data_IF_160732932953
#
_entry.id   IF_160732932953
#
_cell.length_a   1.000
_cell.length_b   1.000
_cell.length_c   1.000
_cell.angle_alpha   90.00
_cell.angle_beta   90.00
_cell.angle_gamma   90.00
#
_symmetry.space_group_name_H-M   'P 1'
#
loop_
_entity.id
_entity.type
_entity.pdbx_description
1 polymer ?
#
# COMPACT_ATOMS: atom_id res chain seq x y z
N UNK A 1 -15.88 -18.90 -16.34
CA UNK A 1 -14.96 -19.28 -14.91
C UNK A 1 -14.91 -18.78 -13.68
N UNK A 2 -15.26 -18.66 -12.52
CA UNK A 2 -15.46 -18.18 -11.41
C UNK A 2 -13.78 -17.60 -10.89
N UNK A 3 -13.48 -16.41 -10.59
CA UNK A 3 -12.09 -16.13 -10.24
C UNK A 3 -12.18 -17.12 -8.43
N UNK A 4 -11.93 -18.40 -8.40
CA UNK A 4 -12.24 -19.43 -6.85
C UNK A 4 -11.06 -18.89 -6.27
N UNK A 5 -11.30 -18.79 -5.15
CA UNK A 5 -10.27 -18.54 -3.63
C UNK A 5 -10.02 -20.15 -3.63
N UNK A 6 -8.71 -20.27 -3.41
CA UNK A 6 -8.27 -21.19 -2.62
C UNK A 6 -8.45 -21.66 -1.67
N UNK A 7 -8.10 -23.15 -0.82
CA UNK A 7 -8.28 -22.87 0.20
C UNK A 7 -7.62 -21.82 1.49
N UNK A 8 -6.62 -21.90 1.34
CA UNK A 8 -5.64 -21.04 1.84
C UNK A 8 -5.96 -19.78 1.79
N UNK A 9 -6.64 -19.38 0.74
CA UNK A 9 -6.77 -17.76 0.73
C UNK A 9 -8.10 -17.87 1.85
N UNK A 10 -9.50 -18.71 2.14
CA UNK A 10 -10.50 -18.49 2.77
C UNK A 10 -9.61 -18.84 4.23
N UNK A 11 -8.70 -19.26 4.58
CA UNK A 11 -8.05 -19.13 6.14
C UNK A 11 -7.22 -18.13 6.40
N UNK A 12 -6.53 -17.69 5.30
CA UNK A 12 -6.18 -16.29 5.46
C UNK A 12 -7.12 -15.18 5.72
N UNK A 13 -8.00 -15.13 5.26
CA UNK A 13 -9.37 -14.36 5.12
C UNK A 13 -9.59 -14.25 6.69
N UNK A 14 -10.29 -15.79 7.62
CA UNK A 14 -10.46 -16.30 8.50
C UNK A 14 -9.94 -15.40 9.81
N UNK A 15 -8.22 -15.41 9.49
CA UNK A 15 -7.23 -15.14 10.28
C UNK A 15 -7.37 -13.69 10.09
N UNK A 16 -7.53 -12.96 9.54
CA UNK A 16 -7.50 -11.44 8.80
C UNK A 16 -8.79 -10.69 9.63
N UNK A 17 -9.95 -11.50 9.48
CA UNK A 17 -11.43 -11.07 10.13
C UNK A 17 -10.83 -11.15 11.18
N UNK A 18 -10.64 -12.45 12.34
CA UNK A 18 -10.53 -12.80 13.26
C UNK A 18 -9.33 -11.66 14.10
N UNK A 19 -8.51 -11.27 13.69
CA UNK A 19 -7.87 -10.35 13.84
C UNK A 19 -8.47 -9.06 14.05
N UNK A 20 -8.94 -8.17 12.85
CA UNK A 20 -9.90 -7.11 13.36
C UNK A 20 -10.51 -6.84 14.22
N UNK A 21 -11.57 -8.03 14.17
CA UNK A 21 -12.71 -8.15 15.22
C UNK A 21 -11.99 -8.09 17.15
N UNK A 22 -11.19 -8.32 16.67
CA UNK A 22 -10.08 -8.67 18.29
C UNK A 22 -9.84 -7.53 18.56
N UNK A 23 -8.66 -6.95 17.79
CA UNK A 23 -8.18 -5.37 17.67
C UNK A 23 -9.71 -4.94 17.61
N UNK A 24 -10.91 -4.53 17.23
CA UNK A 24 -11.99 -3.73 17.12
C UNK A 24 -12.12 -2.76 16.28
N UNK A 25 -11.08 -3.25 15.05
CA UNK A 25 -10.92 -2.31 14.03
C UNK A 25 -11.81 -1.00 13.48
N UNK A 26 -13.18 -1.63 13.32
CA UNK A 26 -14.45 -0.68 13.01
C UNK A 26 -14.63 0.13 14.08
N UNK A 27 -14.66 -0.01 15.34
CA UNK A 27 -14.24 0.87 16.77
C UNK A 27 -13.28 2.09 16.69
N UNK A 28 -12.23 1.94 16.75
CA UNK A 28 -11.47 2.42 16.32
C UNK A 28 -11.23 3.41 14.60
N UNK A 29 -12.10 2.94 13.83
CA UNK A 29 -12.59 3.82 12.64
C UNK A 29 -13.77 4.68 13.61
N UNK A 30 -14.57 4.76 13.72
CA UNK A 30 -15.32 5.13 14.63
C UNK A 30 -14.85 6.10 15.46
N UNK A 31 -14.23 6.12 16.47
CA UNK A 31 -13.53 7.00 16.94
C UNK A 31 -12.56 8.08 16.42
N UNK A 32 -12.55 7.90 15.18
CA UNK A 32 -11.03 8.87 14.64
C UNK A 32 -12.53 9.91 13.30
N UNK A 33 -14.00 9.41 13.05
CA UNK A 33 -15.12 10.66 12.82
C UNK A 33 -14.74 11.86 13.70
N UNK A 34 -14.84 11.59 15.30
CA UNK A 34 -14.52 12.88 16.00
C UNK A 34 -13.28 13.19 16.16
N UNK A 35 -11.85 12.73 15.47
CA UNK A 35 -10.82 13.34 16.34
C UNK A 35 -10.67 14.20 15.28
N UNK A 36 -9.44 15.06 15.91
CA UNK A 36 -8.50 16.49 15.63
C UNK A 36 -7.73 15.85 14.75
N UNK A 37 -7.02 14.53 15.18
CA UNK A 37 -5.48 14.24 14.55
C UNK A 37 -5.68 12.90 14.28
N UNK A 38 -4.10 12.56 13.85
CA UNK A 38 -4.86 10.83 12.55
C UNK A 38 -3.57 10.47 13.62
N UNK A 39 -3.49 9.82 14.41
CA UNK A 39 -2.91 8.76 14.73
C UNK A 39 -2.79 7.31 14.35
N UNK A 40 -1.78 6.98 14.34
CA UNK A 40 -1.62 5.22 13.83
C UNK A 40 -2.61 4.28 14.49
N UNK A 41 -2.93 3.53 13.85
CA UNK A 41 -3.81 2.62 14.90
C UNK A 41 -3.58 1.65 15.86
N UNK A 42 -4.14 1.92 17.26
CA UNK A 42 -3.32 0.87 18.22
C UNK A 42 -2.63 -0.54 17.97
N UNK A 43 -3.38 -1.14 17.11
CA UNK A 43 -2.84 -2.35 16.47
C UNK A 43 -1.89 -2.47 15.01
N UNK A 44 -1.48 -1.39 14.80
CA UNK A 44 -0.41 -1.60 13.66
C UNK A 44 0.81 -2.37 14.08
N UNK A 45 1.17 -1.79 15.23
CA UNK A 45 2.35 -3.31 15.30
C UNK A 45 2.05 -4.54 15.26
N UNK A 46 0.90 -4.77 15.80
CA UNK A 46 0.63 -6.35 15.76
C UNK A 46 0.02 -6.77 14.21
N UNK A 47 -0.31 -5.51 13.08
CA UNK A 47 -0.64 -6.30 12.18
C UNK A 47 0.91 -6.31 11.24
N UNK A 48 1.83 -5.83 11.61
CA UNK A 48 3.78 -5.61 11.04
C UNK A 48 3.61 -7.09 11.77
N UNK A 49 3.69 -7.59 12.93
CA UNK A 49 3.75 -8.45 13.38
C UNK A 49 3.39 -9.78 12.67
N UNK A 50 1.96 -9.87 11.83
CA UNK A 50 1.69 -10.42 11.21
C UNK A 50 2.46 -10.92 10.04
N UNK A 51 3.20 -9.76 9.32
CA UNK A 51 4.01 -9.86 8.13
C UNK A 51 3.24 -9.22 6.95
N UNK A 52 1.96 -8.66 7.37
CA UNK A 52 1.23 -8.46 6.21
C UNK A 52 1.76 -7.10 5.25
N UNK A 53 2.64 -6.55 5.75
CA UNK A 53 2.99 -5.04 5.17
C UNK A 53 4.19 -5.44 4.19
N UNK A 54 4.77 -7.08 4.22
CA UNK A 54 5.63 -7.94 3.19
C UNK A 54 5.21 -8.85 2.73
N UNK A 55 4.23 -9.45 2.67
CA UNK A 55 2.99 -10.44 2.36
C UNK A 55 3.63 -10.40 0.56
N UNK A 56 3.59 -9.53 -0.30
CA UNK A 56 3.82 -10.17 -1.57
C UNK A 56 4.97 -9.42 -1.61
N UNK A 57 6.13 -9.42 -1.16
CA UNK A 57 7.48 -8.56 -0.89
C UNK A 57 8.41 -10.08 -0.71
N UNK A 58 9.70 -10.16 -1.78
CA UNK A 58 10.64 -11.31 -1.63
C UNK A 58 10.68 -11.33 -0.77
N UNK A 59 11.48 -12.51 -0.42
CA UNK A 59 11.81 -13.27 0.97
C UNK A 59 13.25 -12.15 1.57
N UNK A 60 14.05 -12.37 0.17
CA UNK A 60 15.84 -12.02 -0.02
C UNK A 60 15.43 -10.41 0.77
N UNK A 61 14.22 -9.83 0.59
CA UNK A 61 14.37 -8.43 1.22
C UNK A 61 13.50 -8.20 2.48
N UNK A 62 13.22 -9.40 3.28
CA UNK A 62 12.74 -9.66 4.32
C UNK A 62 11.05 -9.52 4.53
N UNK A 63 10.33 -9.85 3.13
CA UNK A 63 9.36 -10.49 3.06
C UNK A 63 8.95 -11.79 2.93
N UNK A 64 7.39 -12.37 2.80
CA UNK A 64 7.17 -13.55 2.82
C UNK A 64 7.02 -14.07 1.52
N UNK A 65 7.42 -13.67 0.56
CA UNK A 65 7.33 -14.08 -1.27
C UNK A 65 6.10 -14.26 -1.94
N UNK A 66 5.27 -14.28 -1.03
CA UNK A 66 3.30 -14.36 -1.47
C UNK A 66 3.21 -13.54 -3.03
N UNK A 67 1.90 -13.55 -3.75
CA UNK A 67 1.49 -12.94 -4.25
C UNK A 67 0.19 -11.57 -3.72
N UNK A 68 0.12 -10.51 -5.15
CA UNK A 68 -1.03 -9.94 -5.19
C UNK A 68 -2.27 -10.55 -4.89
N UNK A 69 -2.27 -11.99 -5.03
CA UNK A 69 -3.60 -12.39 -4.55
C UNK A 69 -3.84 -12.49 -3.30
N UNK A 70 -2.97 -13.34 -2.80
CA UNK A 70 -3.15 -13.16 -0.99
C UNK A 70 -2.92 -11.85 0.14
N UNK A 71 -1.97 -10.89 -0.64
CA UNK A 71 -2.21 -9.55 -0.10
C UNK A 71 -3.84 -8.74 -0.48
N UNK A 72 -4.84 -8.92 -1.75
CA UNK A 72 -5.82 -8.63 -2.22
C UNK A 72 -6.49 -9.13 -0.50
N UNK A 73 -6.65 -10.81 -0.45
CA UNK A 73 -7.50 -11.45 0.67
C UNK A 73 -7.61 -10.39 1.79
N UNK A 74 -5.71 -10.21 2.56
CA UNK A 74 -6.11 -9.20 3.53
C UNK A 74 -6.75 -7.87 3.28
N UNK A 75 -6.61 -6.75 2.36
CA UNK A 75 -6.89 -5.83 2.10
C UNK A 75 -8.51 -5.81 2.01
N UNK A 76 -8.77 -6.94 1.72
CA UNK A 76 -10.61 -7.24 1.74
C UNK A 76 -11.02 -7.25 2.86
N UNK A 77 -10.30 -7.62 3.35
CA UNK A 77 -10.81 -7.87 5.32
C UNK A 77 -10.74 -6.77 6.25
N UNK A 78 -9.40 -5.93 5.74
CA UNK A 78 -9.55 -4.82 6.42
C UNK A 78 -10.69 -3.74 5.65
N UNK A 79 -10.54 -3.65 4.32
CA UNK A 79 -11.74 -2.77 4.30
C UNK A 79 -13.56 -3.17 4.68
N UNK A 80 -13.67 -4.69 4.90
CA UNK A 80 -14.89 -5.09 5.58
C UNK A 80 -14.60 -4.21 6.87
N UNK A 81 -13.97 -4.43 7.62
CA UNK A 81 -13.45 -3.62 8.76
C UNK A 81 -13.61 -2.46 8.62
N UNK A 82 -13.43 -1.50 8.01
CA UNK A 82 -12.90 -0.31 7.61
C UNK A 82 -11.78 0.22 8.48
N UNK A 83 -11.00 -1.05 8.34
CA UNK A 83 -9.73 -0.61 8.98
C UNK A 83 -9.15 0.63 9.19
N UNK A 84 -8.99 1.65 9.66
CA UNK A 84 -7.86 2.68 9.59
C UNK A 84 -6.40 2.73 9.43
N UNK A 85 -6.14 4.00 9.26
CA UNK A 85 -4.43 3.59 9.02
C UNK A 85 -3.59 3.70 7.57
N UNK A 86 -1.95 3.59 7.53
CA UNK A 86 -1.46 3.59 6.15
C UNK A 86 -1.38 2.50 5.68
N UNK A 87 -2.07 1.41 6.09
CA UNK A 87 -1.84 -0.01 5.38
C UNK A 87 -1.89 0.31 4.07
N UNK A 88 -2.79 0.05 3.36
CA UNK A 88 -3.11 0.45 1.76
C UNK A 88 -1.60 1.04 1.44
N UNK A 89 -1.81 2.79 1.28
CA UNK A 89 -0.57 3.38 0.62
C UNK A 89 0.69 2.59 0.80
N UNK A 90 1.10 2.22 1.72
CA UNK A 90 2.16 1.54 2.21
C UNK A 90 2.88 0.27 1.32
N UNK A 91 1.14 -0.71 1.20
CA UNK A 91 2.12 -1.69 1.04
C UNK A 91 1.76 -1.49 -1.22
N UNK A 92 0.96 -0.34 -1.12
CA UNK A 92 1.10 -0.44 -2.65
C UNK A 92 2.57 0.21 -2.84
N UNK A 93 2.89 1.27 -2.08
CA UNK A 93 4.37 1.76 -2.61
C UNK A 93 5.53 0.90 -2.27
N UNK A 94 5.36 -0.46 -1.45
CA UNK A 94 6.17 -1.57 -1.52
C UNK A 94 6.29 -2.59 -2.44
N UNK A 95 5.03 -2.76 -3.07
CA UNK A 95 4.54 -3.43 -4.66
C UNK A 95 5.37 -2.96 -5.86
N UNK A 96 5.09 -1.52 -6.02
CA UNK A 96 5.90 -0.47 -6.68
C UNK A 96 7.03 -0.67 -6.99
N UNK A 97 7.82 -0.34 -5.98
CA UNK A 97 9.44 -0.59 -5.32
C UNK A 97 9.83 -1.81 -5.64
N UNK A 98 9.61 -3.17 -4.91
CA UNK A 98 9.43 -4.38 -5.24
C UNK A 98 9.42 -4.69 -7.00
N UNK A 99 8.89 -4.21 -7.71
CA UNK A 99 8.57 -5.07 -9.00
C UNK A 99 9.78 -3.88 -9.81
N UNK A 100 9.85 -2.57 -9.84
CA UNK A 100 10.33 -1.62 -10.59
C UNK A 100 11.38 -0.37 -10.25
N UNK A 101 11.72 -1.47 -9.10
CA UNK A 101 13.20 -0.57 -8.30
C UNK A 101 14.12 -1.29 -8.43
N UNK A 102 15.31 -0.37 -8.47
CA UNK A 102 17.06 -1.14 -8.35
C UNK A 102 17.07 -1.89 -7.00
N UNK A 103 18.38 -2.73 -7.16
CA UNK A 103 18.23 -3.52 -6.08
C UNK A 103 18.99 -2.99 -5.25
N UNK A 104 19.51 -1.44 -5.22
CA UNK A 104 19.80 -0.64 -3.68
C UNK A 104 18.74 0.31 -3.50
N UNK A 105 17.41 0.61 -4.24
CA UNK A 105 16.55 1.09 -3.86
C UNK A 105 15.59 0.07 -3.21
N UNK A 106 15.50 -1.01 -3.52
CA UNK A 106 15.06 -2.06 -2.77
C UNK A 106 15.17 -2.75 -1.55
N UNK A 107 16.83 -2.87 -1.69
CA UNK A 107 17.57 -2.82 -0.13
C UNK A 107 17.26 -1.99 1.07
N UNK A 108 17.48 -0.55 0.24
CA UNK A 108 17.30 0.40 1.12
C UNK A 108 16.04 0.62 1.72
N UNK A 109 14.96 0.53 0.57
CA UNK A 109 13.60 0.88 0.98
C UNK A 109 12.72 -0.09 1.54
N UNK A 110 12.21 -1.10 1.12
CA UNK A 110 11.42 -2.29 1.69
C UNK A 110 11.45 -2.54 2.79
N UNK A 111 12.96 -2.91 3.55
CA UNK A 111 12.88 -3.54 5.11
C UNK A 111 11.86 -2.51 5.78
N UNK A 112 12.38 -0.88 5.80
CA UNK A 112 11.90 0.06 6.84
C UNK A 112 9.95 -0.38 6.27
N UNK A 113 9.20 -0.12 5.09
CA UNK A 113 8.31 -0.42 5.00
C UNK A 113 7.55 -1.77 5.04
N UNK A 114 8.12 -2.75 5.04
CA UNK A 114 7.83 -4.28 5.64
C UNK A 114 7.48 -3.87 7.19
N UNK A 115 8.39 -3.18 8.06
CA UNK A 115 8.25 -3.49 9.62
C UNK A 115 7.46 -2.51 9.76
N UNK A 116 6.90 -1.47 9.30
CA UNK A 116 6.01 -0.42 9.61
C UNK A 116 6.79 0.77 10.12
N UNK A 117 7.62 0.87 10.48
CA UNK A 117 8.65 2.01 10.71
C UNK A 117 8.56 3.51 9.85
N UNK A 118 8.48 3.09 8.57
CA UNK A 118 8.03 4.20 7.23
C UNK A 118 6.69 3.46 6.95
N UNK A 119 5.97 4.96 6.96
CA UNK A 119 4.68 4.50 6.11
C UNK A 119 4.77 5.18 4.45
N UNK A 120 3.74 4.74 3.71
CA UNK A 120 3.87 5.85 2.61
C UNK A 120 2.58 6.62 2.33
N UNK A 121 2.88 7.55 1.60
CA UNK A 121 1.51 8.44 1.33
C UNK A 121 1.88 7.71 -0.43
N UNK A 122 0.67 7.87 -1.65
CA UNK A 122 0.65 7.67 -2.89
C UNK A 122 -0.10 8.83 -3.48
N UNK A 123 0.37 9.44 -4.69
CA UNK A 123 -0.11 10.35 -5.47
C UNK A 123 0.08 9.93 -6.65
N UNK A 124 -0.96 9.81 -7.35
CA UNK A 124 -0.91 9.40 -9.11
C UNK A 124 -1.45 10.50 -9.81
N UNK A 125 -1.94 11.22 -9.53
CA UNK A 125 -3.24 12.37 -10.63
C UNK A 125 -2.30 13.63 -10.26
N UNK A 126 -0.72 14.04 -10.11
CA UNK A 126 -0.39 14.47 -9.92
C UNK A 126 0.07 15.55 -11.85
N UNK A 127 0.43 16.78 -11.39
CA UNK A 127 1.37 17.58 -12.45
C UNK A 127 2.85 18.06 -12.32
N UNK A 128 3.33 17.15 -12.07
CA UNK A 128 4.54 17.08 -11.32
C UNK A 128 6.35 16.54 -12.65
N UNK A 129 6.86 17.79 -12.88
CA UNK A 129 7.64 17.71 -13.88
C UNK A 129 9.80 17.75 -13.13
N UNK A 130 9.98 16.57 -13.32
CA UNK A 130 11.59 16.73 -13.27
C UNK A 130 12.27 17.51 -14.73
N UNK A 131 13.08 18.26 -14.39
CA UNK A 131 14.20 19.06 -15.01
C UNK A 131 15.24 19.19 -14.61
N UNK A 132 16.81 18.36 -15.05
CA UNK A 132 17.91 18.90 -14.50
C UNK A 132 18.22 18.96 -13.22
N UNK A 133 17.51 17.34 -12.79
CA UNK A 133 17.60 16.76 -11.60
C UNK A 133 16.69 17.94 -10.64
N UNK A 134 15.69 18.60 -10.90
CA UNK A 134 14.76 19.20 -10.09
C UNK A 134 13.41 18.81 -9.93
N UNK A 135 12.49 18.43 -9.27
CA UNK A 135 11.08 18.65 -9.53
C UNK A 135 10.15 19.27 -8.73
N UNK A 136 9.72 20.08 -9.62
CA UNK A 136 8.42 21.14 -9.73
C UNK A 136 7.10 20.60 -10.06
N UNK A 137 6.05 21.15 -9.19
CA UNK A 137 4.76 21.01 -9.36
C UNK A 137 3.67 20.52 -8.07
N UNK A 138 2.61 19.76 -8.35
CA UNK A 138 1.43 19.54 -7.62
C UNK A 138 1.31 18.06 -7.54
N UNK A 139 1.39 17.32 -6.58
CA UNK A 139 1.00 15.60 -6.64
C UNK A 139 -0.39 15.42 -6.89
N UNK A 140 -1.32 16.88 -6.84
CA UNK A 140 -2.26 16.40 -6.45
C UNK A 140 -3.39 16.35 -5.39
N UNK A 141 -4.19 14.98 -4.91
CA UNK A 141 -4.32 14.72 -3.90
C UNK A 141 -3.53 13.31 -3.65
N UNK A 142 -2.61 13.38 -2.32
CA UNK A 142 -1.87 12.05 -2.08
C UNK A 142 -2.55 11.41 -1.05
N UNK A 143 -2.71 9.93 -0.91
CA UNK A 143 -3.71 9.01 -0.15
C UNK A 143 -2.33 8.94 1.07
N UNK A 144 -2.79 8.77 2.39
CA UNK A 144 -2.44 8.60 3.31
C UNK A 144 -1.37 9.54 3.94
N UNK A 145 -1.09 10.71 2.76
CA UNK A 145 -0.32 12.09 3.41
C UNK A 145 -0.03 12.09 4.99
N UNK A 146 -1.22 12.19 5.91
CA UNK A 146 -0.88 12.56 6.69
C UNK A 146 -0.30 11.71 8.07
N UNK A 147 -0.24 10.49 7.80
CA UNK A 147 0.61 9.77 8.05
C UNK A 147 1.91 9.34 7.62
N UNK A 148 1.94 10.09 6.18
CA UNK A 148 3.35 9.33 5.34
C UNK A 148 4.72 9.56 6.12
N UNK A 149 5.67 8.72 6.06
CA UNK A 149 7.08 9.25 6.13
C UNK A 149 7.93 9.66 4.41
N UNK A 150 7.29 8.36 3.65
CA UNK A 150 7.93 8.51 2.39
C UNK A 150 6.53 8.46 0.95
N UNK A 151 6.90 9.32 0.31
CA UNK A 151 5.82 9.79 -0.94
C UNK A 151 6.41 9.61 -1.85
N UNK A 152 4.89 8.36 -2.40
CA UNK A 152 5.35 8.20 -4.14
C UNK A 152 4.51 9.03 -4.87
N UNK A 153 5.02 9.95 -5.78
CA UNK A 153 4.35 10.59 -6.82
C UNK A 153 4.64 10.77 -8.16
N UNK A 154 3.29 10.15 -8.99
CA UNK A 154 3.77 10.37 -9.77
C UNK A 154 4.21 11.63 -10.64
N UNK A 155 5.53 11.43 -11.75
CA UNK A 155 5.93 12.44 -12.33
C UNK A 155 6.50 12.15 -13.88
N UNK A 156 5.19 12.32 -14.59
CA UNK A 156 4.86 11.93 -16.31
C UNK A 156 4.93 10.33 -15.89
N UNK A 157 5.65 9.52 -17.00
CA UNK A 157 5.88 8.34 -16.42
C UNK A 157 6.45 7.64 -15.86
N UNK A 158 7.42 8.23 -14.91
CA UNK A 158 8.26 8.02 -13.98
C UNK A 158 7.31 8.16 -12.61
N UNK A 159 8.12 7.46 -11.50
CA UNK A 159 7.34 7.55 -9.95
C UNK A 159 8.59 8.09 -9.22
N UNK A 160 8.21 9.48 -8.47
CA UNK A 160 9.18 9.79 -7.70
C UNK A 160 9.35 9.38 -6.19
N UNK A 161 10.11 8.95 -5.31
CA UNK A 161 10.30 8.19 -4.12
C UNK A 161 10.76 9.43 -2.79
N UNK A 162 10.25 10.19 -2.55
CA UNK A 162 10.64 11.16 -2.00
C UNK A 162 10.30 11.15 -0.25
N UNK A 163 11.12 11.57 0.66
CA UNK A 163 10.64 11.80 1.99
C UNK A 163 10.03 12.94 2.17
N UNK A 164 9.33 12.53 3.15
CA UNK A 164 8.21 13.93 3.52
C UNK A 164 8.89 15.24 4.20
N UNK A 165 9.85 15.27 4.69
CA UNK A 165 10.32 16.15 5.31
C UNK A 165 11.91 16.46 4.66
N UNK A 166 11.99 16.30 3.43
CA UNK A 166 12.84 16.47 2.09
C UNK A 166 12.70 17.76 1.91
N UNK A 167 13.71 19.00 1.83
CA UNK A 167 14.01 20.39 1.51
C UNK A 167 13.22 20.93 0.09
N UNK A 168 11.99 21.14 0.15
CA UNK A 168 10.99 21.87 -1.08
C UNK A 168 9.67 20.69 -1.00
N UNK A 169 9.51 20.16 -0.23
CA UNK A 169 8.39 19.53 -0.02
C UNK A 169 7.52 20.16 0.76
N UNK A 170 6.48 20.49 0.28
CA UNK A 170 5.15 20.27 1.60
C UNK A 170 4.09 19.78 1.25
N UNK A 171 3.64 19.21 2.45
CA UNK A 171 2.48 18.34 2.53
C UNK A 171 1.12 19.58 3.86
N UNK A 172 0.30 19.34 2.82
CA UNK A 172 -1.28 20.27 3.43
C UNK A 172 -2.26 18.79 3.85
N UNK A 173 -2.92 18.87 4.80
CA UNK A 173 -3.89 17.74 5.37
C UNK A 173 -5.09 18.83 5.57
N UNK A 174 -5.77 19.21 4.87
CA UNK A 174 -6.87 19.74 4.69
C UNK A 174 -8.16 19.03 5.90
N UNK A 175 -9.22 19.27 6.15
CA UNK A 175 -10.88 18.66 6.48
C UNK A 175 -10.98 17.59 5.29
N UNK A 176 -11.04 16.37 5.54
CA UNK A 176 -11.38 15.65 4.63
C UNK A 176 -12.80 15.31 4.65
N UNK A 177 -13.84 14.66 3.44
CA UNK A 177 -14.69 14.25 3.77
C UNK A 177 -14.95 12.87 4.55
N UNK A 178 -13.84 11.86 4.59
CA UNK A 178 -13.20 11.03 5.31
C UNK A 178 -12.54 11.03 6.45
N UNK A 179 -12.97 11.50 7.72
CA UNK A 179 -12.18 11.68 8.19
C UNK A 179 -11.02 10.28 9.11
N UNK A 180 -11.58 9.07 8.68
CA UNK A 180 -10.82 8.13 8.73
C UNK A 180 -10.45 7.54 7.95
N UNK A 181 -9.78 8.45 6.58
CA UNK A 181 -8.55 7.91 5.63
C UNK A 181 -8.66 9.35 5.25
N UNK A 182 -7.13 10.10 6.29
CA UNK A 182 -7.36 11.38 5.43
C UNK A 182 -6.15 11.48 4.50
N UNK A 183 -6.44 12.36 3.33
CA UNK A 183 -5.55 12.71 2.32
C UNK A 183 -4.81 14.04 2.73
N UNK A 184 -4.09 14.36 1.65
CA UNK A 184 -3.15 15.48 1.65
C UNK A 184 -3.60 16.02 0.31
N UNK A 185 -2.73 17.47 0.75
CA UNK A 185 -1.88 17.79 -0.60
C UNK A 185 -0.72 18.00 -1.02
N UNK A 186 -0.11 17.53 -1.54
CA UNK A 186 1.50 17.87 -1.69
C UNK A 186 2.10 18.48 -2.87
N UNK A 187 3.00 19.25 -2.27
CA UNK A 187 3.05 20.27 -3.69
C UNK A 187 5.34 19.78 -3.42
N UNK A 188 5.45 20.30 -4.64
CA UNK A 188 6.91 20.42 -4.48
C UNK A 188 7.28 21.63 -5.46
N UNK A 189 8.04 22.05 -5.01
CA UNK A 189 9.02 23.26 -4.88
C UNK A 189 10.76 23.16 -4.97
N UNK A 190 11.38 23.68 -6.40
CA UNK A 190 12.60 23.17 -6.22
C UNK A 190 13.56 22.34 -5.31
N UNK A 191 12.55 20.56 -5.41
CA UNK A 191 13.16 19.60 -4.91
C UNK A 191 14.31 18.81 -5.85
N UNK A 192 15.69 19.07 -4.95
CA UNK A 192 16.75 17.77 -5.92
C UNK A 192 16.17 16.60 -5.55
N UNK A 193 16.45 16.22 -7.05
CA UNK A 193 15.89 14.64 -7.12
C UNK A 193 17.38 14.11 -7.90
N UNK A 194 18.05 12.81 -7.58
CA UNK A 194 19.13 11.98 -8.24
C UNK A 194 17.87 10.56 -9.17
N UNK A 195 18.89 10.52 -8.90
CA UNK A 195 18.23 8.96 -10.14
C UNK A 195 17.88 7.53 -8.94
N UNK A 196 18.24 8.11 -7.71
CA UNK A 196 18.06 6.91 -6.17
C UNK A 196 16.70 7.27 -6.31
N UNK A 197 16.20 8.42 -6.65
CA UNK A 197 14.67 9.00 -6.08
C UNK A 197 13.72 8.37 -7.11
N UNK A 198 14.11 8.26 -8.08
CA UNK A 198 13.14 7.53 -9.70
C UNK A 198 13.32 6.10 -9.52
N UNK A 199 12.10 5.91 -9.79
CA UNK A 199 11.59 4.85 -10.47
C UNK A 199 10.94 4.92 -11.97
N UNK A 200 12.12 4.67 -12.76
CA UNK A 200 11.80 4.63 -14.26
C UNK A 200 11.04 3.76 -14.36
N UNK A 201 10.56 4.98 -15.24
CA UNK A 201 8.94 4.24 -16.51
C UNK A 201 9.12 3.04 -17.17
N UNK A 202 7.91 1.99 -17.71
CA UNK A 202 8.46 1.07 -18.53
C UNK A 202 8.41 2.32 -20.57
N UNK A 203 8.08 3.64 -19.81
CA UNK A 203 8.42 4.10 -21.38
C UNK A 203 9.98 4.87 -21.64
N UNK A 204 10.62 4.78 -20.40
CA UNK A 204 12.19 5.02 -20.25
C UNK A 204 14.03 3.80 -20.59
N UNK A 205 13.02 2.78 -20.29
CA UNK A 205 13.51 1.31 -20.24
C UNK A 205 14.03 1.35 -21.73
N UNK A 206 15.20 2.02 -22.33
CA UNK A 206 14.89 1.85 -24.20
C UNK A 206 15.62 0.40 -24.45
N UNK A 207 14.58 -0.53 -24.64
CA UNK A 207 14.46 -2.21 -24.78
C UNK A 207 15.55 -2.25 -25.63
N UNK A 208 16.87 -2.89 -25.73
CA UNK A 208 17.82 -2.89 -26.16
C UNK A 208 17.51 -4.90 -27.45
N UNK A 209 16.25 -4.83 -27.85
CA UNK A 209 15.50 -5.62 -28.65
C UNK A 209 15.27 -5.02 -29.60
N UNK A 210 15.19 -5.71 -31.38
CA UNK A 210 14.60 -5.32 -32.38
C UNK A 210 13.02 -5.27 -32.11
N UNK A 211 12.62 -3.57 -32.50
CA UNK A 211 11.73 -2.81 -32.55
C UNK A 211 10.41 -3.94 -33.05
N UNK A 212 9.42 -4.40 -32.88
CA UNK A 212 8.46 -5.29 -33.39
C UNK A 212 7.47 -4.21 -33.41
N UNK A 213 7.16 -3.09 -34.66
CA UNK A 213 6.57 -2.20 -34.72
C UNK A 213 4.97 -2.54 -34.89
N UNK A 214 4.40 -2.25 -34.37
CA UNK A 214 3.05 -2.56 -33.78
C UNK A 214 2.56 -1.62 -34.58
N UNK A 215 1.49 -1.89 -35.61
CA UNK A 215 0.56 -1.32 -36.83
C UNK A 215 -0.34 -0.31 -36.19
N UNK A 216 -0.24 1.10 -36.28
CA UNK A 216 -1.18 1.66 -35.57
C UNK A 216 -2.75 1.28 -36.36
N UNK A 217 -3.89 0.85 -34.82
CA UNK A 217 -5.31 0.15 -35.24
C UNK A 217 -5.61 1.27 -35.86
N UNK A 218 -6.34 0.24 -37.40
CA UNK A 218 -7.32 0.91 -38.31
C UNK A 218 -8.85 0.96 -37.34
N UNK A 219 -9.09 2.40 -37.43
CA UNK A 219 -10.51 2.67 -37.44
C UNK A 219 -11.58 1.96 -38.32
N UNK A 220 -12.11 0.98 -38.13
CA UNK A 220 -13.26 0.06 -38.63
C UNK A 220 -14.21 1.73 -38.97
N UNK A 221 -13.76 1.79 -40.38
CA UNK A 221 -15.05 2.45 -41.33
C UNK A 221 -15.95 1.68 -41.75
N UNK A 222 -17.24 1.98 -41.44
CA UNK A 222 -18.66 1.35 -41.42
C UNK A 222 -18.81 1.03 -43.17
N UNK A 223 -18.11 0.01 -43.30
CA UNK A 223 -19.06 -1.06 -44.59
C UNK A 223 -20.48 -1.80 -44.88
N UNK A 224 -20.96 -1.28 -45.77
CA UNK A 224 -22.70 -1.37 -45.63
C UNK A 224 -22.23 -3.12 -46.21
N UNK A 225 -22.78 -4.09 -46.16
CA UNK A 225 -23.53 -5.08 -46.76
C UNK A 225 -24.02 -5.50 -48.05
N UNK A 226 -22.85 -6.00 -48.94
CA UNK A 226 -23.25 -6.64 -50.25
C UNK A 226 -22.78 -7.99 -50.19
N UNK A 227 -23.23 -8.80 -50.62
CA UNK A 227 -23.20 -10.96 -50.55
C UNK A 227 -22.23 -11.18 -51.04
N UNK A 228 -21.37 -12.06 -50.55
CA UNK A 228 -20.50 -13.19 -51.45
C UNK A 228 -21.21 -14.49 -51.13
N UNK A 229 -21.68 -15.36 -52.36
CA UNK A 229 -21.62 -16.94 -52.34
C UNK A 229 -21.14 -17.38 -51.78
N UNK A 230 -21.16 -18.26 -51.18
CA UNK A 230 -20.73 -20.13 -50.77
C UNK A 230 -19.75 -20.50 -51.56
N UNK A 231 -18.41 -20.90 -50.97
CA UNK A 231 -17.52 -21.98 -51.56
C UNK A 231 -16.54 -22.58 -50.13
N UNK A 232 -17.41 -23.52 -49.24
CA UNK A 232 -16.61 -24.61 -48.15
C UNK A 232 -15.36 -25.53 -48.89
N UNK A 233 -14.42 -25.33 -48.39
CA UNK A 233 -13.58 -27.27 -48.09
C UNK A 233 -13.49 -27.61 -46.85
N UNK A 234 -13.94 -28.41 -46.74
CA UNK A 234 -13.71 -29.59 -45.67
C UNK A 234 -12.36 -30.12 -45.73
N UNK A 235 -11.34 -29.92 -44.36
CA UNK A 235 -10.94 -31.37 -44.17
C UNK A 235 -10.15 -30.58 -43.01
N UNK A 236 -9.67 -31.17 -41.66
CA UNK A 236 -10.01 -32.82 -41.44
C UNK A 236 -9.90 -32.63 -39.97
N UNK A 237 -10.02 -33.78 -39.29
CA UNK A 237 -9.74 -34.40 -37.73
C UNK A 237 -8.42 -35.02 -38.02
N UNK A 238 -7.52 -33.90 -36.98
CA UNK A 238 -6.66 -35.46 -36.11
C UNK A 238 -6.30 -34.80 -34.65
N UNK A 239 -6.84 -36.07 -33.99
CA UNK A 239 -6.85 -36.70 -32.57
C UNK A 239 -5.16 -36.72 -32.15
N UNK A 240 -4.72 -36.08 -31.06
CA UNK A 240 -3.65 -36.73 -30.43
C UNK A 240 -2.83 -35.57 -29.05
N UNK A 241 -3.40 -35.68 -27.90
CA UNK A 241 -2.43 -36.02 -26.69
C UNK A 241 -1.49 -34.74 -26.69
N UNK A 242 -1.10 -34.50 -24.86
CA UNK A 242 -1.39 -34.95 -23.26
C UNK A 242 -1.28 -34.03 -22.20
N UNK A 243 -2.09 -34.16 -21.71
CA UNK A 243 -2.01 -33.40 -19.85
C UNK A 243 -0.56 -33.47 -19.73
N UNK A 244 -0.08 -32.39 -18.58
CA UNK A 244 0.74 -32.71 -17.62
C UNK A 244 0.76 -32.80 -16.31
N UNK A 245 1.38 -32.81 -15.17
CA UNK A 245 0.98 -33.63 -14.38
C UNK A 245 0.89 -32.59 -13.09
N UNK A 246 -0.20 -32.55 -12.00
CA UNK A 246 -0.25 -32.43 -10.58
C UNK A 246 1.05 -32.73 -9.83
N UNK A 247 1.56 -31.72 -9.30
CA UNK A 247 2.06 -31.62 -8.15
C UNK A 247 1.24 -30.44 -6.76
N UNK A 248 0.66 -31.79 -6.12
CA UNK A 248 0.76 -31.73 -4.65
C UNK A 248 1.47 -31.47 -4.11
N UNK A 249 2.16 -29.91 -3.49
CA UNK A 249 2.94 -29.67 -2.19
C UNK A 249 2.08 -29.36 -1.20
N UNK A 250 1.71 -30.44 -0.10
CA UNK A 250 0.91 -30.13 1.27
C UNK A 250 1.84 -29.37 2.25
N UNK A 251 1.18 -28.66 2.46
CA UNK A 251 1.66 -27.64 3.63
C UNK A 251 1.46 -28.03 5.16
N UNK A 252 2.63 -29.12 5.43
CA UNK A 252 2.49 -29.69 6.78
C UNK A 252 2.92 -28.82 7.64
N UNK A 253 2.03 -28.68 8.25
CA UNK A 253 2.07 -27.63 9.66
C UNK A 253 3.42 -28.04 10.58
N UNK A 254 3.87 -26.41 10.69
CA UNK A 254 4.85 -26.67 11.90
C UNK A 254 4.23 -25.82 12.98
N UNK A 255 3.94 -26.20 13.71
CA UNK A 255 3.74 -25.26 14.75
C UNK A 255 3.20 -24.36 15.76
N UNK A 256 2.03 -23.81 15.53
CA UNK A 256 1.45 -22.95 16.75
C UNK A 256 2.16 -23.99 18.14
N UNK A 257 2.80 -22.84 18.66
CA UNK A 257 2.98 -22.86 20.57
C UNK A 257 2.60 -21.53 20.60
N UNK A 258 2.03 -21.09 21.50
CA UNK A 258 2.22 -19.88 22.38
C UNK A 258 0.41 -19.92 22.55
N UNK A 259 -0.23 -20.35 23.61
CA UNK A 259 -1.94 -20.60 24.20
C UNK A 259 -1.36 -20.73 25.79
N UNK A 260 -0.90 -19.86 26.64
CA UNK A 260 -1.15 -20.52 28.10
C UNK A 260 -1.18 -18.73 28.62
N UNK A 261 -2.35 -18.30 28.94
CA UNK A 261 -2.08 -17.01 29.76
C UNK A 261 -2.56 -18.17 31.28
N UNK A 262 -1.79 -17.16 32.49
CA UNK A 262 -3.04 -16.91 33.20
C UNK A 262 -2.77 -15.55 34.16
N UNK A 263 -3.78 -15.11 34.58
CA UNK A 263 -3.82 -14.14 35.78
C UNK A 263 -4.40 -12.87 35.62
N UNK A 264 -6.20 -12.47 35.55
CA UNK A 264 -6.31 -11.17 35.99
C UNK A 264 -5.28 -10.67 37.12
N UNK A 265 -5.71 -9.13 37.45
CA UNK A 265 -4.43 -8.86 38.19
C UNK A 265 -5.75 -8.08 39.51
N UNK A 266 -5.20 -7.74 41.00
CA UNK A 266 -5.87 -7.55 41.81
C UNK A 266 -6.08 -6.01 41.62
N UNK A 267 -7.65 -5.48 42.07
CA UNK A 267 -7.50 -4.59 42.17
C UNK A 267 -7.18 -3.24 43.16
N UNK A 268 -6.49 -2.10 43.00
CA UNK A 268 -5.78 -1.46 43.78
C UNK A 268 -6.55 0.25 43.74
N UNK A 269 -7.01 0.79 44.73
CA UNK A 269 -7.67 2.04 44.58
C UNK A 269 -6.49 3.38 44.39
N UNK A 270 -6.47 4.33 43.83
CA UNK A 270 -5.25 5.56 43.78
C UNK A 270 -5.67 6.52 44.76
N UNK A 271 -4.49 6.80 45.70
CA UNK A 271 -4.65 7.70 46.34
C UNK A 271 -4.84 8.88 45.88
N UNK A 272 -5.80 10.15 46.08
CA UNK A 272 -6.11 11.55 45.63
C UNK A 272 -4.77 11.96 45.70
N UNK A 273 -4.13 12.82 44.79
CA UNK A 273 -3.34 14.04 44.99
C UNK A 273 -4.09 15.34 45.04
N UNK A 274 -4.02 15.97 46.29
CA UNK A 274 -4.44 17.18 46.55
C UNK A 274 -3.55 18.57 45.68
N UNK A 275 -4.42 19.38 45.32
CA UNK A 275 -4.10 20.73 44.41
C UNK A 275 -3.14 21.60 45.25
N UNK A 276 -2.34 21.97 44.63
CA UNK A 276 -1.41 23.25 45.25
C UNK A 276 -2.06 24.39 44.58
N UNK A 277 -2.76 25.01 45.80
CA UNK A 277 -3.12 26.31 45.45
C UNK A 277 -2.27 27.58 45.32
N UNK A 278 -1.57 28.64 44.45
CA UNK A 278 -0.47 29.73 44.39
C UNK A 278 -0.49 30.45 45.40
N UNK A 279 0.31 30.66 46.00
CA UNK A 279 0.41 31.79 47.79
C UNK A 279 0.83 32.99 46.93
N UNK A 280 -0.15 33.94 47.20
CA UNK A 280 -0.27 35.55 46.89
C UNK A 280 1.09 36.13 47.62
N UNK A 281 1.81 36.51 47.18
CA UNK A 281 2.63 37.54 48.32
C UNK A 281 2.45 39.33 47.82
N UNK A 282 1.31 40.27 48.40
CA UNK A 282 1.35 41.19 48.47
C UNK A 282 2.03 41.76 49.61
N UNK A 283 3.50 42.33 49.42
CA UNK A 283 3.52 43.29 50.01
C UNK A 283 3.94 44.75 49.17
N UNK A 284 3.48 46.42 49.68
CA UNK A 284 3.24 47.72 48.98
C UNK A 284 4.54 48.08 49.50
N UNK A 285 4.80 49.62 48.37
CA UNK A 285 5.30 50.24 48.76
C UNK A 285 6.51 50.86 49.28
N UNK A 286 7.70 51.20 48.84
CA UNK A 286 8.14 52.89 49.42
C UNK A 286 8.65 52.84 47.96
#
# INVERSE_FOLDING_TARGET
MGIALTDDHRELAEVARGFLTAQKARWAARSLLDATDEPRPGFWQNLVELGWLGLHVDEEYGGSGFGLPELVVVIEELGRAVAPGPFVPTVIASAVIAKDGAAEQKSRLLPGLIDGTVTAGVGLDGQVQVADGVANGEAGIVLGAGLAELLLIAAGDDVLVLERDRAGVSVEVPENFDPTRRSGRVRLQDVRVSDDDILAGRGSRRWPGPALCWPPRRSAGRRTASRRPSTTPRCASNSGAPSPPSKRSSITARTCWWARSPGSPPSGTPPARRARTPRRTRRNSA
#
